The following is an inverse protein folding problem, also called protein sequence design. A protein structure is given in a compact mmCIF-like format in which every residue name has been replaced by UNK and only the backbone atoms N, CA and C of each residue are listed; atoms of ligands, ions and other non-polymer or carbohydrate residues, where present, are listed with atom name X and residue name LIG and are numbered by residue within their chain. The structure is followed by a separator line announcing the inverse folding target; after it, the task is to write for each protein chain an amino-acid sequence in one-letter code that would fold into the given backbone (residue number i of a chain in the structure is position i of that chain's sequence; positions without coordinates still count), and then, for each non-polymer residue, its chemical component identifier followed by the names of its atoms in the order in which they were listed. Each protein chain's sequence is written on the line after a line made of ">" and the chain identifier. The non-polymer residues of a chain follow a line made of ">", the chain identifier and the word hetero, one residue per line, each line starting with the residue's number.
data_IF_270192481232
#
_entry.id   IF_270192481232
#
_cell.length_a   1.000
_cell.length_b   1.000
_cell.length_c   1.000
_cell.angle_alpha   90.00
_cell.angle_beta   90.00
_cell.angle_gamma   90.00
#
_symmetry.space_group_name_H-M   'P 1'
#
loop_
_entity.id
_entity.type
_entity.pdbx_description
1 polymer ?
#
# COMPACT_ATOMS: atom_id res chain seq x y z
N UNK A 1 -8.71 -39.66 -0.67
CA UNK A 1 -8.85 -38.03 -0.87
C UNK A 1 -9.18 -36.83 -0.02
N UNK A 2 -8.24 -36.01 0.09
CA UNK A 2 -8.03 -34.93 0.81
C UNK A 2 -9.11 -34.00 -0.22
N UNK A 3 -10.49 -33.61 1.06
CA UNK A 3 -11.27 -32.67 0.20
C UNK A 3 -10.17 -31.63 0.30
N UNK A 4 -10.03 -30.73 -0.35
CA UNK A 4 -9.34 -29.45 -0.52
C UNK A 4 -10.28 -28.07 -0.13
N UNK A 5 -10.07 -27.54 0.81
CA UNK A 5 -11.18 -26.66 0.91
C UNK A 5 -9.93 -25.33 1.35
N UNK A 6 -11.44 -23.99 1.02
CA UNK A 6 -10.95 -22.71 0.89
C UNK A 6 -11.55 -22.22 2.22
N UNK A 7 -11.02 -21.87 3.20
CA UNK A 7 -11.39 -21.02 4.01
C UNK A 7 -12.18 -21.87 5.13
N UNK A 8 -12.03 -23.38 4.88
CA UNK A 8 -12.67 -24.18 5.85
C UNK A 8 -14.07 -24.89 4.94
N UNK A 9 -14.40 -24.16 3.68
CA UNK A 9 -15.06 -24.74 3.03
C UNK A 9 -14.72 -25.53 1.35
N UNK A 10 -15.30 -27.07 1.48
CA UNK A 10 -14.68 -28.07 0.76
C UNK A 10 -14.86 -27.20 -0.59
N UNK A 11 -14.13 -27.63 -1.53
CA UNK A 11 -14.22 -27.22 -2.79
C UNK A 11 -14.77 -28.11 -3.44
N UNK A 12 -15.61 -27.92 -4.15
CA UNK A 12 -16.69 -28.63 -5.39
C UNK A 12 -16.46 -28.95 -6.90
N UNK A 13 -16.51 -29.99 -7.18
CA UNK A 13 -16.41 -30.05 -8.65
C UNK A 13 -17.06 -28.53 -9.76
N UNK A 14 -18.28 -28.23 -9.42
CA UNK A 14 -18.88 -27.40 -9.87
C UNK A 14 -18.26 -26.16 -9.61
N UNK A 15 -17.56 -25.77 -8.28
CA UNK A 15 -16.99 -24.67 -8.21
C UNK A 15 -15.75 -24.57 -9.04
N UNK A 16 -15.16 -26.07 -9.14
CA UNK A 16 -13.74 -25.86 -10.11
C UNK A 16 -14.33 -25.30 -11.78
N UNK A 17 -14.84 -25.84 -11.72
CA UNK A 17 -15.92 -25.46 -13.43
C UNK A 17 -16.46 -24.13 -13.46
N UNK A 18 -16.98 -23.74 -12.49
CA UNK A 18 -17.03 -22.08 -13.05
C UNK A 18 -15.67 -21.34 -13.02
N UNK A 19 -14.86 -21.52 -11.96
CA UNK A 19 -13.43 -20.83 -11.80
C UNK A 19 -12.57 -21.08 -13.09
N UNK A 20 -12.33 -22.02 -13.80
CA UNK A 20 -11.91 -22.55 -15.08
C UNK A 20 -12.61 -21.78 -16.04
N UNK A 21 -13.99 -21.54 -16.20
CA UNK A 21 -14.71 -21.15 -17.06
C UNK A 21 -14.73 -19.60 -17.16
N UNK A 22 -14.63 -18.90 -16.14
CA UNK A 22 -13.82 -17.45 -15.83
C UNK A 22 -12.77 -17.50 -15.80
N UNK A 23 -11.64 -18.36 -16.00
CA UNK A 23 -10.70 -18.00 -16.46
C UNK A 23 -10.21 -18.46 -17.89
N UNK A 24 -11.16 -18.89 -18.79
CA UNK A 24 -10.67 -19.02 -20.08
C UNK A 24 -11.90 -17.96 -20.91
N UNK A 25 -12.18 -17.45 -20.08
CA UNK A 25 -13.33 -16.36 -20.55
C UNK A 25 -12.46 -14.68 -20.49
N UNK A 26 -11.68 -14.47 -19.03
CA UNK A 26 -10.53 -13.95 -19.22
C UNK A 26 -11.19 -12.77 -18.52
N UNK A 27 -10.37 -11.68 -18.07
CA UNK A 27 -10.91 -10.33 -18.18
C UNK A 27 -10.58 -9.25 -19.25
N UNK A 28 -11.67 -7.93 -19.20
CA UNK A 28 -11.06 -6.93 -19.65
C UNK A 28 -10.40 -6.25 -19.16
N UNK A 29 -9.09 -6.36 -19.24
CA UNK A 29 -7.91 -5.72 -18.98
C UNK A 29 -8.00 -3.83 -18.98
N UNK A 30 -8.65 -3.40 -19.85
CA UNK A 30 -8.75 -2.14 -20.10
C UNK A 30 -9.70 -1.26 -19.03
N UNK A 31 -11.05 -2.20 -18.77
CA UNK A 31 -11.69 -1.91 -17.30
C UNK A 31 -11.30 -2.00 -15.98
N UNK A 32 -9.75 -2.80 -15.91
CA UNK A 32 -9.26 -3.36 -14.36
C UNK A 32 -8.59 -1.89 -14.29
N UNK A 33 -8.72 -1.19 -12.63
CA UNK A 33 -7.75 -0.17 -12.24
C UNK A 33 -6.87 -0.37 -12.46
N UNK A 34 -5.55 -0.11 -13.16
CA UNK A 34 -4.06 0.54 -13.42
C UNK A 34 -3.94 0.16 -11.63
N UNK A 35 -3.53 -1.14 -10.67
CA UNK A 35 -2.72 -1.60 -9.54
C UNK A 35 -1.59 -0.71 -9.60
N UNK A 36 -1.35 -0.24 -8.97
CA UNK A 36 -0.40 1.08 -8.35
C UNK A 36 -0.76 1.59 -6.82
N UNK A 37 0.62 1.75 -6.40
CA UNK A 37 0.24 2.43 -4.81
C UNK A 37 0.16 4.26 -5.20
N UNK A 38 -1.12 4.56 -4.27
CA UNK A 38 -1.18 6.04 -4.68
C UNK A 38 -0.27 7.21 -4.62
N UNK A 39 -0.49 7.86 -5.50
CA UNK A 39 0.84 9.06 -5.56
C UNK A 39 0.32 9.59 -4.37
N UNK A 40 1.92 10.00 -4.12
CA UNK A 40 1.77 11.10 -3.21
C UNK A 40 1.62 12.70 -3.38
N UNK A 41 0.25 13.01 -3.91
CA UNK A 41 -0.28 14.68 -4.48
C UNK A 41 -0.48 13.62 -5.73
N UNK A 42 -0.20 15.24 -6.81
CA UNK A 42 -0.35 14.89 -7.90
C UNK A 42 0.62 14.42 -8.95
N UNK A 43 1.56 13.71 -8.67
CA UNK A 43 2.27 13.02 -9.38
C UNK A 43 3.17 12.27 -8.53
N UNK A 44 4.55 11.38 -9.47
CA UNK A 44 5.52 10.44 -8.59
C UNK A 44 5.87 11.24 -7.37
N UNK A 45 5.85 11.10 -6.66
CA UNK A 45 7.63 11.58 -5.51
C UNK A 45 8.70 11.53 -5.86
N UNK A 46 9.21 12.23 -5.62
CA UNK A 46 10.25 12.80 -5.72
C UNK A 46 11.11 12.10 -4.58
N UNK A 47 12.62 11.25 -4.58
CA UNK A 47 13.58 10.45 -3.51
C UNK A 47 14.05 11.72 -2.88
N UNK A 48 14.86 12.57 -1.66
CA UNK A 48 15.17 13.76 -1.26
C UNK A 48 16.32 13.10 -0.17
N UNK A 49 17.09 12.86 -0.28
CA UNK A 49 18.19 12.27 0.44
C UNK A 49 18.60 13.58 1.29
N UNK A 50 18.72 13.56 2.86
CA UNK A 50 18.68 14.14 3.76
C UNK A 50 19.34 13.70 5.15
N UNK A 51 20.86 14.18 5.28
CA UNK A 51 22.05 13.79 5.85
C UNK A 51 21.06 14.17 7.31
N UNK A 52 20.83 13.47 8.39
CA UNK A 52 20.67 14.22 9.79
C UNK A 52 21.60 12.94 10.89
N UNK A 53 22.12 14.07 11.59
CA UNK A 53 22.89 13.35 13.00
C UNK A 53 21.43 11.93 13.74
N UNK A 54 22.11 11.57 14.94
CA UNK A 54 21.64 10.30 15.41
C UNK A 54 20.77 11.26 16.34
N UNK A 55 20.92 12.08 16.92
CA UNK A 55 19.99 12.43 18.00
C UNK A 55 18.76 13.33 17.43
N UNK A 56 19.25 13.59 15.97
CA UNK A 56 17.61 14.47 15.26
C UNK A 56 16.76 12.95 14.70
N UNK A 57 17.43 11.86 14.68
CA UNK A 57 16.59 10.86 13.88
C UNK A 57 15.91 10.22 15.06
N UNK A 58 16.50 10.04 16.21
CA UNK A 58 15.88 9.47 17.87
C UNK A 58 14.85 10.34 17.62
N UNK A 59 14.93 11.75 17.91
CA UNK A 59 13.90 12.55 18.45
C UNK A 59 12.82 12.25 17.33
N UNK A 60 12.99 12.70 16.47
CA UNK A 60 11.99 12.37 15.11
C UNK A 60 11.67 11.06 15.25
N UNK A 61 12.19 9.71 15.62
CA UNK A 61 10.92 8.55 15.34
C UNK A 61 10.47 8.68 16.77
N UNK A 62 10.70 8.69 17.93
CA UNK A 62 9.52 8.79 19.04
C UNK A 62 8.45 9.97 18.99
N UNK A 63 9.23 10.84 18.87
CA UNK A 63 7.52 12.19 18.15
C UNK A 63 6.46 11.37 16.85
N UNK A 64 6.64 10.87 16.17
CA UNK A 64 6.57 9.87 15.25
C UNK A 64 5.25 8.99 15.68
N UNK A 65 6.05 8.07 16.58
CA UNK A 65 5.65 7.32 17.24
C UNK A 65 4.77 7.58 18.35
N UNK A 66 4.45 8.77 19.05
CA UNK A 66 4.03 9.65 19.98
C UNK A 66 2.65 10.33 19.04
N UNK A 67 2.74 9.91 18.27
CA UNK A 67 1.81 11.04 16.80
C UNK A 67 0.66 9.62 15.77
N UNK A 68 1.35 8.29 16.39
CA UNK A 68 0.85 7.11 15.51
C UNK A 68 0.99 7.62 13.86
N UNK A 69 2.07 8.16 13.33
CA UNK A 69 1.92 8.87 12.05
C UNK A 69 3.68 7.36 11.61
N UNK A 70 3.51 7.45 10.62
CA UNK A 70 5.03 6.90 9.96
C UNK A 70 6.20 8.47 10.03
N UNK A 71 7.46 7.68 10.25
CA UNK A 71 8.85 8.59 9.67
C UNK A 71 8.48 9.69 8.54
N UNK A 72 8.32 9.10 7.40
CA UNK A 72 7.62 9.69 6.21
C UNK A 72 6.81 11.11 6.23
N UNK A 73 5.99 10.77 6.93
CA UNK A 73 4.66 11.48 7.21
C UNK A 73 5.10 12.59 8.31
N UNK A 74 5.68 12.40 9.20
CA UNK A 74 6.57 13.76 10.32
C UNK A 74 7.39 14.39 9.49
N UNK A 75 7.95 14.13 8.86
CA UNK A 75 9.05 14.98 7.60
C UNK A 75 8.21 15.56 6.54
N UNK A 76 6.82 14.88 6.01
CA UNK A 76 6.18 15.84 5.31
C UNK A 76 5.28 16.66 5.62
N UNK A 77 4.92 16.43 6.97
CA UNK A 77 4.30 17.57 7.93
C UNK A 77 4.86 18.91 8.62
N UNK A 78 6.45 18.47 8.72
CA UNK A 78 7.52 19.21 9.55
C UNK A 78 8.10 20.23 7.92
N UNK A 79 7.74 19.97 6.90
CA UNK A 79 8.12 20.51 5.69
C UNK A 79 6.73 21.55 5.25
N UNK A 80 5.48 20.97 5.12
CA UNK A 80 4.44 21.61 5.06
C UNK A 80 4.61 23.08 5.72
N UNK A 81 4.34 22.81 7.33
CA UNK A 81 4.26 23.67 8.12
C UNK A 81 5.72 24.72 8.07
N UNK A 82 6.75 24.57 8.10
CA UNK A 82 7.48 25.38 7.21
C UNK A 82 7.95 26.35 5.95
N UNK A 83 6.84 25.34 5.18
CA UNK A 83 6.75 26.06 4.04
C UNK A 83 5.33 27.00 3.33
N UNK A 84 4.48 26.45 4.63
CA UNK A 84 3.31 27.00 4.44
C UNK A 84 2.42 26.54 3.38
N UNK A 85 2.40 25.62 2.95
CA UNK A 85 1.61 24.67 1.77
C UNK A 85 0.84 24.07 2.46
N UNK A 86 -0.03 24.19 2.11
CA UNK A 86 -1.31 23.01 2.70
C UNK A 86 -1.31 22.21 2.19
#
# INVERSE_FOLDING_TARGET
>A
MTHEAINGQPVTDDMIEEWADEAETGYDVEKLRKRGRPTVGVGPGAVVPVRMDAALLEALNARAEQEHVSRSEAIREAVRAWTQVA
#
